data_IF_685403648327
#
_entry.id   IF_685403648327
#
_cell.length_a   1.000
_cell.length_b   1.000
_cell.length_c   1.000
_cell.angle_alpha   90.00
_cell.angle_beta   90.00
_cell.angle_gamma   90.00
#
_symmetry.space_group_name_H-M   'P 1'
#
loop_
_entity.id
_entity.type
_entity.pdbx_description
1 polymer ?
#
# COMPACT_ATOMS: atom_id res chain seq x y z
N UNK A 1 -108.36 -58.83 -65.10
CA UNK A 1 -108.98 -59.80 -65.68
C UNK A 1 -110.23 -59.09 -66.84
N UNK A 2 -109.93 -59.89 -67.87
CA UNK A 2 -111.01 -59.25 -69.07
C UNK A 2 -112.33 -59.94 -68.77
N UNK A 3 -113.33 -59.14 -68.82
CA UNK A 3 -114.42 -59.50 -68.22
C UNK A 3 -115.66 -59.96 -69.39
N UNK A 4 -115.10 -59.86 -70.58
CA UNK A 4 -115.47 -60.43 -72.12
C UNK A 4 -115.21 -60.73 -72.69
N UNK A 5 -115.39 -61.93 -73.79
CA UNK A 5 -115.28 -62.42 -74.77
C UNK A 5 -114.32 -61.57 -75.82
N UNK A 6 -113.12 -61.09 -75.91
CA UNK A 6 -113.23 -60.58 -77.09
C UNK A 6 -113.34 -60.71 -78.75
N UNK A 7 -113.85 -62.21 -79.16
CA UNK A 7 -114.68 -62.43 -80.51
C UNK A 7 -115.86 -62.14 -80.65
N UNK A 8 -116.97 -62.25 -79.73
CA UNK A 8 -118.33 -61.92 -79.22
C UNK A 8 -118.65 -60.56 -78.72
N UNK A 9 -117.47 -60.53 -78.38
CA UNK A 9 -117.91 -59.18 -76.83
C UNK A 9 -118.95 -59.27 -76.57
N UNK A 10 -119.47 -60.67 -75.74
CA UNK A 10 -119.84 -60.80 -74.75
C UNK A 10 -119.24 -60.77 -73.31
N UNK A 11 -120.24 -60.87 -72.63
CA UNK A 11 -119.25 -61.45 -71.13
C UNK A 11 -119.66 -62.45 -70.64
N UNK A 12 -118.67 -63.28 -70.49
CA UNK A 12 -118.56 -64.56 -70.26
C UNK A 12 -119.87 -65.23 -69.46
N UNK A 13 -120.14 -64.53 -68.32
CA UNK A 13 -121.48 -65.02 -67.55
C UNK A 13 -122.89 -64.84 -68.63
N UNK A 14 -122.85 -64.06 -69.58
CA UNK A 14 -124.19 -64.37 -70.43
C UNK A 14 -124.24 -65.92 -71.46
N UNK A 15 -123.81 -66.41 -71.54
CA UNK A 15 -123.62 -67.84 -72.23
C UNK A 15 -123.96 -68.86 -71.47
N UNK A 16 -123.72 -68.79 -70.28
CA UNK A 16 -124.31 -70.29 -68.98
C UNK A 16 -125.58 -70.41 -68.39
N UNK A 17 -126.63 -70.64 -70.04
CA UNK A 17 -127.70 -71.32 -70.22
C UNK A 17 -128.09 -72.37 -69.30
N UNK A 18 -127.38 -72.94 -69.22
CA UNK A 18 -127.48 -74.71 -68.56
C UNK A 18 -125.99 -75.08 -68.14
N UNK A 19 -126.33 -75.21 -66.85
CA UNK A 19 -125.09 -75.61 -66.10
C UNK A 19 -124.30 -76.53 -66.08
N UNK A 20 -124.53 -77.25 -67.00
CA UNK A 20 -123.88 -78.33 -67.17
C UNK A 20 -122.77 -78.68 -68.48
N UNK A 21 -122.83 -77.31 -69.35
CA UNK A 21 -121.82 -76.76 -70.26
C UNK A 21 -121.23 -75.48 -69.70
N UNK A 22 -120.07 -75.75 -69.39
CA UNK A 22 -119.19 -74.74 -69.39
C UNK A 22 -118.34 -74.51 -70.25
N UNK A 23 -118.62 -73.27 -70.90
CA UNK A 23 -118.40 -72.90 -72.14
C UNK A 23 -117.29 -72.04 -72.30
N UNK A 24 -116.29 -71.68 -71.38
CA UNK A 24 -115.15 -70.81 -70.99
C UNK A 24 -114.21 -72.00 -70.96
N UNK A 25 -112.77 -70.96 -72.00
CA UNK A 25 -111.82 -71.82 -72.22
C UNK A 25 -110.52 -70.87 -72.16
N UNK A 26 -109.35 -71.07 -71.97
CA UNK A 26 -108.08 -70.78 -72.28
C UNK A 26 -107.11 -70.85 -72.66
N UNK A 27 -106.46 -70.54 -73.57
CA UNK A 27 -105.60 -70.40 -74.58
C UNK A 27 -104.23 -70.60 -73.60
N UNK A 28 -103.14 -71.45 -73.85
CA UNK A 28 -102.02 -71.82 -73.71
C UNK A 28 -100.82 -70.66 -73.38
N UNK A 29 -101.36 -69.06 -74.45
CA UNK A 29 -100.88 -67.78 -73.71
C UNK A 29 -101.50 -67.40 -72.79
N UNK A 30 -102.55 -67.97 -72.18
CA UNK A 30 -103.33 -67.39 -70.76
C UNK A 30 -104.72 -66.63 -71.05
N UNK A 31 -104.83 -66.64 -72.35
CA UNK A 31 -106.14 -65.44 -72.74
C UNK A 31 -107.62 -66.31 -73.07
N UNK A 32 -108.45 -65.29 -72.48
CA UNK A 32 -109.56 -66.40 -72.08
C UNK A 32 -111.12 -66.01 -73.35
N UNK A 33 -111.57 -67.16 -73.83
CA UNK A 33 -112.77 -67.19 -74.94
C UNK A 33 -113.92 -68.06 -74.36
N UNK A 34 -115.05 -67.38 -75.14
CA UNK A 34 -116.04 -68.64 -75.35
C UNK A 34 -115.35 -69.73 -75.98
N UNK A 35 -115.73 -71.53 -75.70
CA UNK A 35 -115.57 -72.08 -76.51
C UNK A 35 -115.69 -72.36 -78.00
N UNK A 36 -117.14 -71.76 -77.92
CA UNK A 36 -117.71 -71.81 -79.37
C UNK A 36 -116.77 -70.74 -80.22
N UNK A 37 -116.47 -69.32 -79.72
CA UNK A 37 -115.55 -68.19 -80.00
C UNK A 37 -114.46 -68.95 -80.83
N UNK A 38 -113.83 -69.71 -79.82
CA UNK A 38 -112.21 -69.99 -79.98
C UNK A 38 -111.88 -71.11 -80.85
N UNK A 39 -113.14 -72.19 -81.11
CA UNK A 39 -112.84 -73.26 -82.16
C UNK A 39 -113.04 -72.74 -83.38
N UNK A 40 -114.09 -71.44 -83.91
CA UNK A 40 -114.60 -71.04 -84.81
C UNK A 40 -113.07 -70.18 -85.41
N UNK A 41 -112.94 -69.88 -84.41
CA UNK A 41 -111.47 -69.05 -84.98
C UNK A 41 -110.18 -69.79 -85.38
N UNK A 42 -110.10 -70.95 -84.54
CA UNK A 42 -109.22 -72.01 -84.72
C UNK A 42 -109.38 -72.59 -85.92
N UNK A 43 -110.84 -72.79 -86.95
CA UNK A 43 -110.32 -73.45 -87.91
C UNK A 43 -110.54 -72.44 -88.97
N UNK A 44 -110.01 -70.93 -88.97
CA UNK A 44 -109.91 -69.92 -89.77
C UNK A 44 -108.25 -69.26 -89.80
N UNK A 45 -108.27 -69.25 -88.01
CA UNK A 45 -106.47 -68.75 -88.25
C UNK A 45 -105.63 -69.51 -86.72
N UNK A 46 -104.80 -70.07 -87.28
CA UNK A 46 -104.14 -70.96 -85.96
C UNK A 46 -103.37 -70.25 -84.35
N UNK A 47 -103.72 -69.19 -84.49
CA UNK A 47 -103.42 -67.98 -83.93
C UNK A 47 -104.01 -67.30 -83.01
N UNK A 48 -103.90 -66.90 -81.83
CA UNK A 48 -104.55 -66.44 -80.52
C UNK A 48 -105.11 -64.82 -80.98
N UNK A 49 -106.37 -64.90 -81.07
CA UNK A 49 -106.83 -63.55 -81.22
C UNK A 49 -106.61 -62.32 -80.12
N UNK A 50 -105.82 -62.33 -79.46
CA UNK A 50 -104.99 -61.36 -78.50
C UNK A 50 -103.95 -61.61 -79.01
N UNK A 51 -102.90 -62.32 -78.50
CA UNK A 51 -101.59 -61.68 -78.77
C UNK A 51 -100.86 -62.88 -79.66
N UNK A 52 -101.65 -62.80 -80.44
CA UNK A 52 -101.32 -64.05 -82.13
C UNK A 52 -100.64 -65.15 -81.47
N UNK A 53 -100.35 -65.54 -80.57
CA UNK A 53 -99.17 -66.61 -80.18
C UNK A 53 -99.96 -68.15 -81.09
N UNK A 54 -99.31 -69.42 -81.55
CA UNK A 54 -99.64 -70.41 -81.79
C UNK A 54 -101.10 -71.17 -80.56
N UNK A 55 -101.85 -71.49 -81.24
CA UNK A 55 -102.98 -72.25 -80.33
C UNK A 55 -103.38 -73.41 -81.82
N UNK A 56 -103.56 -74.39 -80.64
CA UNK A 56 -103.86 -75.66 -81.29
C UNK A 56 -105.15 -75.95 -80.33
N UNK A 57 -106.87 -76.69 -81.20
CA UNK A 57 -107.70 -77.61 -80.48
C UNK A 57 -106.88 -78.19 -79.51
N UNK A 58 -106.28 -78.91 -79.48
CA UNK A 58 -106.38 -80.01 -78.63
C UNK A 58 -105.41 -79.68 -76.93
N UNK A 59 -105.33 -78.42 -77.40
CA UNK A 59 -104.82 -77.91 -76.17
C UNK A 59 -105.02 -76.50 -75.65
N UNK A 60 -106.34 -76.45 -75.51
CA UNK A 60 -107.47 -75.30 -74.70
C UNK A 60 -107.69 -75.55 -73.91
N UNK A 61 -107.40 -75.16 -72.36
CA UNK A 61 -107.84 -75.50 -71.10
C UNK A 61 -109.47 -75.52 -70.48
N UNK A 62 -110.34 -75.95 -70.71
CA UNK A 62 -111.73 -75.61 -69.87
C UNK A 62 -111.44 -75.11 -68.53
N UNK A 63 -112.14 -73.71 -68.54
CA UNK A 63 -112.21 -72.93 -67.31
C UNK A 63 -113.99 -72.71 -66.19
N UNK A 64 -113.53 -73.25 -65.23
CA UNK A 64 -114.68 -73.32 -64.27
C UNK A 64 -114.80 -72.29 -63.73
N UNK A 65 -115.22 -71.25 -63.63
CA UNK A 65 -115.22 -70.15 -63.32
C UNK A 65 -116.56 -69.74 -62.32
N UNK A 66 -116.42 -69.47 -61.12
CA UNK A 66 -117.26 -69.83 -60.17
C UNK A 66 -117.92 -68.30 -59.88
N UNK A 67 -118.76 -67.47 -60.87
CA UNK A 67 -118.83 -66.18 -60.74
C UNK A 67 -120.10 -66.41 -59.66
N UNK A 68 -119.54 -65.74 -58.27
CA UNK A 68 -119.83 -64.90 -57.33
C UNK A 68 -120.93 -63.40 -57.01
N UNK A 69 -122.46 -64.53 -57.92
CA UNK A 69 -123.52 -63.23 -58.41
C UNK A 69 -124.27 -62.87 -56.89
N UNK A 70 -123.21 -61.98 -57.10
CA UNK A 70 -123.63 -61.31 -55.51
C UNK A 70 -124.86 -60.12 -55.83
N UNK A 71 -125.95 -60.92 -55.58
CA UNK A 71 -127.19 -59.54 -55.94
C UNK A 71 -126.95 -58.82 -54.66
N UNK A 72 -126.96 -57.45 -54.77
CA UNK A 72 -127.38 -56.44 -53.40
C UNK A 72 -127.90 -56.67 -52.75
N UNK A 73 -127.43 -56.49 -51.32
CA UNK A 73 -127.74 -56.50 -49.95
C UNK A 73 -128.83 -55.04 -49.41
N UNK A 74 -129.14 -54.41 -49.81
CA UNK A 74 -129.79 -53.42 -48.43
C UNK A 74 -129.64 -53.18 -47.59
N UNK A 75 -128.48 -52.01 -47.53
CA UNK A 75 -128.46 -51.61 -45.84
C UNK A 75 -128.60 -50.13 -45.92
N UNK A 76 -130.11 -50.31 -45.62
CA UNK A 76 -130.58 -48.95 -45.41
C UNK A 76 -129.79 -47.94 -44.47
N UNK A 77 -128.48 -46.79 -45.04
CA UNK A 77 -127.85 -45.88 -44.29
C UNK A 77 -128.98 -44.79 -44.38
N UNK A 78 -129.63 -44.79 -42.84
CA UNK A 78 -130.66 -43.81 -42.15
C UNK A 78 -130.50 -42.39 -43.24
N UNK A 79 -131.19 -41.58 -43.67
CA UNK A 79 -130.70 -40.28 -43.85
C UNK A 79 -130.45 -39.37 -42.61
N UNK A 80 -130.52 -40.18 -41.62
CA UNK A 80 -130.23 -39.14 -40.12
C UNK A 80 -128.89 -39.64 -39.73
N UNK A 81 -128.39 -41.29 -40.25
CA UNK A 81 -126.98 -41.78 -39.85
C UNK A 81 -126.04 -40.53 -40.98
N UNK A 82 -126.57 -40.35 -41.93
CA UNK A 82 -125.81 -39.60 -43.06
C UNK A 82 -125.28 -38.27 -42.75
N UNK A 83 -126.51 -37.22 -42.22
CA UNK A 83 -126.53 -36.30 -41.86
C UNK A 83 -125.35 -35.80 -40.68
N UNK A 84 -125.39 -36.40 -39.73
CA UNK A 84 -124.60 -36.89 -38.34
C UNK A 84 -123.07 -36.62 -38.55
N UNK A 85 -123.14 -38.01 -39.91
CA UNK A 85 -121.74 -37.92 -40.46
C UNK A 85 -121.36 -36.69 -41.14
N UNK A 86 -122.17 -36.40 -41.81
CA UNK A 86 -121.98 -35.04 -42.29
C UNK A 86 -121.71 -33.82 -41.27
N UNK A 87 -122.10 -33.59 -39.94
CA UNK A 87 -121.77 -32.70 -39.20
C UNK A 87 -121.08 -32.98 -38.50
N UNK A 88 -120.43 -34.31 -38.29
CA UNK A 88 -119.25 -34.15 -37.90
C UNK A 88 -117.84 -33.75 -38.50
N UNK A 89 -117.97 -34.36 -39.98
CA UNK A 89 -117.08 -34.06 -41.16
C UNK A 89 -116.95 -32.35 -41.15
N UNK A 90 -117.63 -31.60 -40.99
CA UNK A 90 -117.99 -30.44 -41.11
C UNK A 90 -117.06 -29.45 -40.01
N UNK A 91 -117.16 -30.51 -38.35
CA UNK A 91 -116.99 -30.00 -37.32
C UNK A 91 -115.32 -30.48 -37.54
N UNK A 92 -115.15 -31.19 -37.95
CA UNK A 92 -113.47 -31.88 -38.00
C UNK A 92 -112.94 -30.98 -39.28
N UNK A 93 -113.39 -29.99 -40.41
CA UNK A 93 -112.65 -29.48 -40.96
C UNK A 93 -112.67 -28.13 -40.54
N UNK A 94 -113.44 -27.33 -39.42
CA UNK A 94 -113.37 -26.30 -38.95
C UNK A 94 -112.08 -26.42 -38.08
N UNK A 95 -111.77 -27.77 -37.53
CA UNK A 95 -111.14 -27.70 -36.06
C UNK A 95 -109.70 -27.83 -36.92
N UNK A 96 -109.69 -28.84 -38.31
CA UNK A 96 -108.36 -28.43 -38.94
C UNK A 96 -107.80 -27.36 -39.45
N UNK A 97 -108.74 -26.06 -39.69
CA UNK A 97 -108.27 -24.64 -40.50
C UNK A 97 -108.01 -24.17 -39.28
N UNK A 98 -108.30 -24.14 -38.31
CA UNK A 98 -108.37 -23.53 -36.56
C UNK A 98 -106.39 -24.23 -36.15
N UNK A 99 -106.23 -25.72 -36.54
CA UNK A 99 -104.65 -25.96 -36.60
C UNK A 99 -103.76 -26.01 -37.21
N UNK A 100 -104.13 -25.34 -38.44
CA UNK A 100 -103.54 -24.89 -39.41
C UNK A 100 -103.42 -23.46 -39.19
N UNK A 101 -104.01 -23.01 -38.73
CA UNK A 101 -103.68 -21.40 -38.43
C UNK A 101 -103.06 -21.35 -37.45
N UNK A 102 -103.27 -21.70 -35.79
CA UNK A 102 -102.93 -21.67 -35.27
C UNK A 102 -100.95 -22.43 -35.45
N UNK A 103 -100.90 -23.30 -36.19
CA UNK A 103 -98.79 -23.74 -36.27
C UNK A 103 -98.57 -22.84 -37.27
N UNK A 104 -99.45 -22.54 -38.31
CA UNK A 104 -98.77 -21.35 -39.01
C UNK A 104 -98.09 -20.12 -37.74
N UNK A 105 -99.07 -19.56 -37.12
CA UNK A 105 -98.70 -18.33 -36.08
C UNK A 105 -97.27 -19.25 -35.46
N UNK A 106 -97.59 -20.28 -34.77
CA UNK A 106 -96.48 -20.66 -34.04
C UNK A 106 -94.97 -21.20 -34.85
N UNK A 107 -95.39 -21.33 -36.15
CA UNK A 107 -94.00 -21.83 -36.65
C UNK A 107 -93.01 -19.67 -36.90
N UNK A 108 -93.96 -19.01 -37.30
CA UNK A 108 -93.72 -17.43 -37.74
C UNK A 108 -93.21 -17.43 -36.42
N UNK A 109 -93.59 -17.45 -34.75
CA UNK A 109 -93.20 -17.24 -33.67
C UNK A 109 -91.64 -18.31 -33.35
N UNK A 110 -91.58 -19.12 -34.28
CA UNK A 110 -90.23 -19.75 -34.03
C UNK A 110 -89.23 -19.19 -34.86
N UNK A 111 -89.81 -18.97 -36.23
CA UNK A 111 -88.61 -18.35 -36.33
C UNK A 111 -87.93 -16.95 -36.52
N UNK A 112 -89.10 -16.23 -35.75
CA UNK A 112 -88.43 -14.98 -34.99
C UNK A 112 -87.70 -15.17 -33.59
N UNK A 113 -87.76 -15.86 -32.93
CA UNK A 113 -86.77 -16.92 -31.71
C UNK A 113 -85.54 -16.86 -32.27
N UNK A 114 -86.12 -18.05 -33.81
CA UNK A 114 -84.62 -18.53 -34.12
C UNK A 114 -83.70 -17.45 -34.53
N UNK A 115 -84.45 -16.19 -35.22
CA UNK A 115 -83.22 -14.69 -35.80
C UNK A 115 -82.93 -14.35 -34.22
N UNK A 116 -83.50 -14.14 -33.12
CA UNK A 116 -82.93 -13.54 -32.30
C UNK A 116 -81.78 -14.32 -31.48
N UNK A 117 -82.35 -15.61 -31.06
CA UNK A 117 -81.08 -16.53 -30.89
C UNK A 117 -79.76 -16.35 -31.50
N UNK A 118 -80.06 -16.85 -33.37
CA UNK A 118 -78.71 -16.51 -34.03
C UNK A 118 -77.92 -15.53 -34.17
N UNK A 119 -78.40 -13.89 -33.77
CA UNK A 119 -78.03 -12.44 -33.49
C UNK A 119 -77.28 -12.61 -32.06
N UNK A 120 -77.71 -13.12 -31.25
CA UNK A 120 -77.31 -13.21 -29.95
C UNK A 120 -76.38 -14.19 -29.95
N UNK A 121 -76.22 -15.08 -30.43
CA UNK A 121 -75.10 -16.10 -30.80
C UNK A 121 -73.78 -15.28 -31.42
N UNK A 122 -74.11 -14.73 -32.60
CA UNK A 122 -73.41 -13.58 -33.44
C UNK A 122 -72.42 -12.80 -32.02
N UNK A 123 -73.43 -12.18 -31.60
CA UNK A 123 -72.77 -11.22 -30.60
C UNK A 123 -72.02 -11.59 -29.51
N UNK A 124 -72.65 -12.79 -29.03
CA UNK A 124 -71.55 -13.50 -27.79
C UNK A 124 -70.29 -14.16 -28.47
N UNK A 125 -70.18 -14.44 -29.59
CA UNK A 125 -68.97 -14.98 -30.41
C UNK A 125 -68.03 -13.58 -30.37
N UNK A 126 -68.71 -12.57 -30.82
CA UNK A 126 -67.57 -11.28 -31.13
C UNK A 126 -66.59 -11.00 -29.42
N UNK A 127 -67.95 -11.41 -28.70
CA UNK A 127 -67.45 -10.62 -27.62
C UNK A 127 -66.57 -11.62 -26.55
N UNK A 128 -66.40 -13.03 -27.01
CA UNK A 128 -65.77 -14.02 -26.74
C UNK A 128 -64.58 -13.72 -27.24
N UNK A 129 -64.73 -13.17 -28.55
CA UNK A 129 -63.16 -13.14 -29.45
C UNK A 129 -62.13 -11.60 -28.55
N UNK A 130 -62.99 -11.03 -28.79
CA UNK A 130 -62.36 -9.61 -27.41
C UNK A 130 -62.16 -9.92 -26.24
N UNK A 131 -62.57 -10.79 -25.82
CA UNK A 131 -62.28 -10.95 -24.23
C UNK A 131 -61.05 -11.92 -24.08
N UNK A 132 -61.16 -12.96 -25.67
CA UNK A 132 -59.59 -14.04 -25.65
C UNK A 132 -58.61 -12.85 -25.96
N UNK A 133 -58.82 -11.68 -26.63
CA UNK A 133 -57.83 -11.00 -27.61
C UNK A 133 -56.88 -10.05 -25.86
N UNK A 134 -58.17 -9.46 -25.40
CA UNK A 134 -57.53 -8.61 -23.79
C UNK A 134 -57.09 -9.97 -23.39
N UNK A 135 -57.15 -10.64 -23.20
CA UNK A 135 -56.64 -12.48 -22.07
C UNK A 135 -55.36 -11.91 -22.61
N UNK A 136 -54.88 -12.02 -24.13
CA UNK A 136 -53.63 -13.00 -24.61
C UNK A 136 -52.51 -11.67 -24.23
N UNK A 137 -53.08 -9.99 -24.31
CA UNK A 137 -52.58 -8.79 -24.28
C UNK A 137 -52.19 -8.82 -22.63
N UNK A 138 -52.83 -9.41 -21.90
CA UNK A 138 -52.45 -9.16 -20.22
C UNK A 138 -51.44 -10.57 -20.02
N UNK A 139 -51.48 -11.57 -20.75
CA UNK A 139 -50.69 -12.96 -20.13
C UNK A 139 -49.40 -11.96 -21.17
N UNK A 140 -49.33 -11.42 -22.01
CA UNK A 140 -48.01 -10.36 -22.52
C UNK A 140 -47.67 -9.52 -21.53
N UNK A 141 -48.19 -8.80 -21.52
CA UNK A 141 -47.92 -7.94 -20.46
C UNK A 141 -47.27 -8.65 -18.71
N UNK A 142 -47.90 -9.22 -18.48
CA UNK A 142 -47.69 -10.38 -17.11
C UNK A 142 -46.13 -11.13 -17.36
N UNK A 143 -45.83 -11.25 -18.55
CA UNK A 143 -44.59 -12.32 -18.69
C UNK A 143 -43.73 -11.46 -18.77
N UNK A 144 -44.10 -9.98 -19.42
CA UNK A 144 -42.99 -8.90 -19.75
C UNK A 144 -42.28 -8.29 -18.30
N UNK A 145 -43.58 -8.14 -17.19
CA UNK A 145 -43.96 -7.74 -16.16
C UNK A 145 -42.73 -8.46 -15.45
N UNK A 146 -42.81 -10.05 -15.36
CA UNK A 146 -42.12 -11.07 -14.81
C UNK A 146 -40.84 -11.08 -15.15
N UNK A 147 -40.26 -10.70 -16.49
CA UNK A 147 -38.81 -10.57 -16.72
C UNK A 147 -38.26 -9.44 -16.12
N UNK A 148 -38.56 -7.95 -16.01
CA UNK A 148 -38.35 -7.07 -15.63
C UNK A 148 -38.10 -6.88 -14.27
N UNK A 149 -39.22 -8.16 -13.32
CA UNK A 149 -39.05 -7.56 -12.23
C UNK A 149 -37.49 -9.11 -11.61
N UNK A 150 -37.30 -10.07 -12.26
CA UNK A 150 -36.26 -10.97 -12.64
C UNK A 150 -35.25 -10.20 -12.43
N UNK A 151 -35.25 -9.34 -13.66
CA UNK A 151 -34.07 -8.46 -13.96
C UNK A 151 -33.43 -7.17 -12.87
N UNK A 152 -34.47 -7.03 -12.41
CA UNK A 152 -34.77 -6.28 -10.96
C UNK A 152 -33.93 -6.76 -9.71
N UNK A 153 -34.43 -8.21 -9.28
CA UNK A 153 -33.83 -9.02 -8.35
C UNK A 153 -32.27 -9.02 -9.03
N UNK A 154 -32.26 -8.91 -9.79
CA UNK A 154 -30.47 -9.35 -9.81
C UNK A 154 -29.84 -7.99 -9.88
N UNK A 155 -30.09 -7.15 -10.53
CA UNK A 155 -29.77 -5.85 -9.67
C UNK A 155 -29.39 -5.36 -8.40
N UNK A 156 -30.77 -6.19 -7.80
CA UNK A 156 -30.35 -5.62 -6.16
C UNK A 156 -29.25 -6.51 -5.87
N UNK A 157 -29.48 -7.81 -6.31
CA UNK A 157 -28.06 -8.99 -5.50
C UNK A 157 -26.94 -8.26 -5.78
N UNK A 158 -26.46 -7.54 -7.39
CA UNK A 158 -25.16 -6.96 -7.51
C UNK A 158 -24.84 -5.70 -6.34
N UNK A 159 -25.98 -4.67 -6.47
CA UNK A 159 -26.14 -3.45 -5.69
C UNK A 159 -25.35 -4.00 -4.00
N UNK A 160 -26.72 -5.04 -3.74
CA UNK A 160 -25.72 -5.63 -2.12
C UNK A 160 -24.77 -6.01 -2.06
N UNK A 161 -24.36 -6.96 -3.03
CA UNK A 161 -23.09 -7.37 -2.88
C UNK A 161 -22.00 -6.39 -3.04
N UNK A 162 -22.09 -5.35 -4.03
CA UNK A 162 -21.40 -3.88 -4.17
C UNK A 162 -21.16 -3.27 -2.30
N UNK A 163 -22.15 -3.30 -2.19
CA UNK A 163 -22.31 -2.61 -0.24
C UNK A 163 -21.40 -3.11 0.31
N UNK A 164 -21.98 -5.07 0.08
CA UNK A 164 -21.32 -5.27 1.06
C UNK A 164 -19.61 -5.35 1.35
N UNK A 165 -18.85 -5.21 0.03
CA UNK A 165 -17.67 -4.96 -0.28
C UNK A 165 -17.53 -4.17 0.39
N UNK A 166 -17.80 -2.87 -0.32
CA UNK A 166 -17.67 -1.54 0.46
C UNK A 166 -17.67 -1.38 1.82
N UNK A 167 -18.68 -2.07 2.27
CA UNK A 167 -18.29 -1.86 4.10
C UNK A 167 -17.25 -2.74 4.76
N UNK A 168 -17.13 -3.69 3.53
CA UNK A 168 -15.50 -4.17 4.32
C UNK A 168 -14.19 -3.29 4.22
N UNK A 169 -14.36 -2.66 2.74
CA UNK A 169 -13.17 -1.83 2.67
C UNK A 169 -13.26 -0.61 3.51
N UNK A 170 -14.42 -0.45 3.59
CA UNK A 170 -14.07 1.01 4.62
C UNK A 170 -13.72 0.59 5.95
N UNK A 171 -14.75 -0.63 6.70
CA UNK A 171 -13.78 -1.07 7.92
C UNK A 171 -12.15 -0.97 7.56
N UNK A 172 -11.70 -1.83 6.85
CA UNK A 172 -10.19 -2.07 6.52
C UNK A 172 -9.41 -0.53 6.38
N UNK A 173 -10.55 0.39 5.79
CA UNK A 173 -9.56 1.80 6.25
C UNK A 173 -9.31 2.50 7.28
N UNK A 174 -10.45 1.94 8.16
CA UNK A 174 -10.96 2.25 9.44
C UNK A 174 -9.95 2.10 10.21
N UNK A 175 -9.47 1.30 10.42
CA UNK A 175 -8.19 -0.22 11.11
C UNK A 175 -6.93 0.43 10.57
N UNK A 176 -6.79 0.77 9.55
CA UNK A 176 -5.52 1.51 9.12
C UNK A 176 -5.10 2.93 9.62
N UNK A 177 -6.54 3.56 9.86
CA UNK A 177 -6.64 5.04 10.43
C UNK A 177 -6.31 5.43 11.79
N UNK A 178 -6.92 4.02 12.36
CA UNK A 178 -6.35 3.60 13.74
C UNK A 178 -5.26 3.35 13.89
N UNK A 179 -4.73 2.66 13.36
CA UNK A 179 -2.62 2.06 13.37
C UNK A 179 -1.87 3.10 13.65
N UNK A 180 -2.32 4.06 12.11
CA UNK A 180 -1.92 5.33 11.55
C UNK A 180 -1.52 6.73 12.71
N UNK A 181 -3.04 6.14 13.29
CA UNK A 181 -3.35 7.48 14.98
C UNK A 181 -2.33 6.99 15.99
N UNK A 182 -2.47 5.29 16.67
CA UNK A 182 -1.30 4.77 17.40
C UNK A 182 -0.09 5.47 17.20
N UNK A 183 0.73 5.27 16.02
CA UNK A 183 1.62 5.02 15.08
C UNK A 183 2.14 6.75 15.48
N UNK A 184 1.27 7.63 15.08
CA UNK A 184 1.50 8.99 15.54
C UNK A 184 1.75 9.78 17.04
N UNK A 185 0.85 9.19 17.55
CA UNK A 185 0.61 9.23 19.06
C UNK A 185 2.11 8.70 19.75
N UNK A 186 2.70 7.79 19.47
CA UNK A 186 3.86 6.96 19.85
C UNK A 186 4.89 8.00 18.80
N UNK A 187 5.21 8.17 18.04
CA UNK A 187 6.36 9.29 17.40
C UNK A 187 6.13 10.76 18.58
N UNK A 188 5.09 11.31 18.44
CA UNK A 188 5.16 12.36 19.13
C UNK A 188 5.83 12.31 20.66
N UNK A 189 5.10 11.46 21.30
CA UNK A 189 5.81 11.02 22.81
C UNK A 189 7.25 10.98 22.43
N UNK A 190 7.83 10.25 21.30
CA UNK A 190 9.24 10.06 21.58
C UNK A 190 10.00 11.20 21.03
N UNK A 191 9.21 12.43 20.10
CA UNK A 191 9.78 13.86 19.74
C UNK A 191 9.86 14.23 21.29
N UNK A 192 8.93 14.38 21.94
CA UNK A 192 8.83 15.09 23.46
C UNK A 192 10.15 14.94 23.92
N UNK A 193 10.01 13.23 24.18
CA UNK A 193 11.31 12.84 24.92
C UNK A 193 12.55 13.10 24.84
N UNK A 194 13.31 13.64 23.24
CA UNK A 194 14.35 13.56 22.66
C UNK A 194 14.48 15.36 23.05
N UNK A 195 13.30 16.19 22.77
CA UNK A 195 13.36 17.64 22.78
C UNK A 195 13.51 18.13 24.30
N UNK A 196 13.13 16.90 25.18
CA UNK A 196 13.35 17.52 27.04
C UNK A 196 15.32 16.95 27.07
N UNK A 197 15.30 15.89 26.64
CA UNK A 197 16.85 15.37 26.46
C UNK A 197 17.64 16.36 25.83
N UNK A 198 17.52 17.33 25.04
CA UNK A 198 18.27 17.82 24.01
C UNK A 198 18.47 19.36 25.05
N UNK A 199 17.47 19.83 25.73
CA UNK A 199 17.19 20.78 26.58
C UNK A 199 18.36 20.48 28.16
N UNK A 200 18.26 19.50 28.36
CA UNK A 200 19.08 18.81 29.52
C UNK A 200 20.35 18.77 29.26
N UNK A 201 20.65 18.56 28.32
CA UNK A 201 22.31 17.98 27.36
C UNK A 201 22.61 20.10 27.29
N UNK A 202 21.80 21.27 26.58
CA UNK A 202 22.45 22.45 26.61
C UNK A 202 21.91 22.72 28.12
N UNK A 203 21.42 22.82 29.02
CA UNK A 203 21.90 22.92 30.27
C UNK A 203 23.16 23.01 30.73
N UNK A 204 23.38 21.41 30.52
CA UNK A 204 24.92 20.54 30.99
C UNK A 204 26.28 21.18 30.38
N UNK A 205 26.09 21.57 28.98
CA UNK A 205 26.90 22.44 28.20
C UNK A 205 27.07 23.75 29.03
N UNK A 206 25.95 24.55 28.95
CA UNK A 206 26.22 26.19 29.39
C UNK A 206 26.44 26.03 30.96
N UNK A 207 26.52 24.75 31.79
CA UNK A 207 26.99 24.61 32.79
C UNK A 207 28.62 24.60 33.41
N UNK A 208 29.43 23.33 31.88
CA UNK A 208 30.51 23.37 31.87
C UNK A 208 31.18 24.60 31.38
N UNK A 209 30.64 25.24 30.17
CA UNK A 209 31.26 26.46 29.48
C UNK A 209 31.66 27.28 30.83
N UNK A 210 30.47 27.49 31.81
CA UNK A 210 30.80 28.92 32.54
C UNK A 210 31.68 28.36 33.60
N UNK A 211 31.90 27.12 33.92
CA UNK A 211 32.96 26.65 34.54
C UNK A 211 34.36 26.49 34.43
N UNK A 212 34.10 26.02 33.18
CA UNK A 212 35.96 26.45 32.24
C UNK A 212 36.17 27.80 31.97
N UNK A 213 35.07 28.93 31.82
CA UNK A 213 35.20 30.17 31.86
C UNK A 213 36.01 30.63 32.94
N UNK A 214 35.19 29.88 34.29
CA UNK A 214 35.82 30.69 35.49
C UNK A 214 37.65 30.30 35.93
N UNK A 215 37.21 28.68 35.20
CA UNK A 215 38.56 28.04 35.59
C UNK A 215 39.87 29.45 34.47
N UNK A 216 39.49 29.57 33.25
CA UNK A 216 40.44 30.43 32.62
C UNK A 216 40.72 31.53 33.16
N UNK A 217 39.50 32.59 33.88
CA UNK A 217 39.70 33.80 34.60
C UNK A 217 40.80 33.55 35.89
N UNK A 218 40.35 32.69 36.66
CA UNK A 218 41.62 31.92 37.25
C UNK A 218 42.99 32.05 37.21
N UNK A 219 42.73 31.21 35.99
CA UNK A 219 44.61 30.94 35.43
C UNK A 219 44.78 32.44 34.94
N UNK A 220 43.97 33.11 33.94
CA UNK A 220 44.68 34.45 33.72
C UNK A 220 45.03 35.71 34.84
N UNK A 221 44.36 35.62 36.10
CA UNK A 221 44.26 36.19 37.13
C UNK A 221 46.05 35.43 38.04
N UNK A 222 46.18 34.66 38.52
CA UNK A 222 47.21 33.96 38.02
C UNK A 222 48.42 34.06 37.39
N UNK A 223 48.42 34.17 36.29
CA UNK A 223 49.44 34.85 35.26
C UNK A 223 49.73 35.80 35.52
N UNK A 224 48.91 36.88 35.49
CA UNK A 224 48.99 38.26 35.67
C UNK A 224 49.64 38.79 37.04
N UNK A 225 49.51 38.18 38.25
CA UNK A 225 50.07 38.17 39.22
C UNK A 225 51.86 37.63 39.38
N UNK A 226 51.72 36.38 38.22
CA UNK A 226 53.66 35.58 38.07
C UNK A 226 53.78 36.92 37.46
N UNK A 227 53.41 37.67 36.49
CA UNK A 227 54.10 38.86 35.61
C UNK A 227 54.51 39.79 36.22
N UNK A 228 53.75 40.40 37.03
CA UNK A 228 53.95 41.37 38.03
C UNK A 228 54.95 41.39 39.22
N UNK A 229 55.45 39.56 39.43
CA UNK A 229 56.66 39.60 40.39
C UNK A 229 57.28 39.40 39.66
N UNK A 230 57.42 38.76 38.31
CA UNK A 230 58.81 38.71 37.22
C UNK A 230 59.42 40.36 37.07
N UNK A 231 58.10 41.17 36.85
CA UNK A 231 58.49 42.59 36.17
C UNK A 231 59.22 43.14 38.07
N UNK A 232 58.77 42.58 39.00
CA UNK A 232 59.58 43.12 40.17
C UNK A 232 61.22 42.67 40.35
N UNK A 233 61.63 41.79 39.64
CA UNK A 233 62.75 41.27 39.47
C UNK A 233 63.63 41.85 38.44
N UNK A 234 63.24 42.54 37.41
CA UNK A 234 64.12 43.31 36.68
C UNK A 234 65.35 43.80 37.14
N UNK A 235 65.40 44.99 38.22
CA UNK A 235 65.77 45.63 38.33
C UNK A 235 67.19 44.86 39.05
N UNK A 236 66.75 43.89 39.73
CA UNK A 236 67.91 42.85 40.47
C UNK A 236 68.63 42.37 39.24
N UNK A 237 67.90 41.70 38.20
CA UNK A 237 68.85 40.94 37.01
C UNK A 237 69.88 42.60 36.48
N UNK A 238 69.51 43.84 36.46
CA UNK A 238 70.14 45.14 36.27
C UNK A 238 71.70 45.34 36.87
N UNK A 239 71.22 45.24 38.15
CA UNK A 239 72.22 44.84 39.32
C UNK A 239 73.64 43.84 39.26
N UNK A 240 72.53 43.08 39.16
CA UNK A 240 73.08 41.45 38.69
C UNK A 240 74.35 41.72 37.63
N UNK A 241 74.33 42.43 36.83
CA UNK A 241 75.23 42.60 35.68
C UNK A 241 75.66 43.92 35.58
N UNK A 242 75.50 44.51 36.04
CA UNK A 242 76.55 45.61 36.86
C UNK A 242 77.56 44.93 37.92
N UNK A 243 77.11 44.39 38.67
CA UNK A 243 78.37 43.51 39.45
C UNK A 243 79.24 42.90 38.56
N UNK A 244 78.75 41.83 37.83
CA UNK A 244 79.63 41.11 36.98
C UNK A 244 80.47 42.05 36.22
N UNK A 245 80.09 43.15 35.51
CA UNK A 245 80.92 44.00 34.93
C UNK A 245 82.06 44.35 35.76
N UNK A 246 81.86 44.88 36.50
CA UNK A 246 83.14 45.37 37.84
C UNK A 246 83.52 44.23 38.08
N UNK A 247 83.18 42.59 38.40
CA UNK A 247 84.09 41.87 38.69
C UNK A 247 85.25 41.55 37.54
N UNK A 248 84.60 41.99 36.29
CA UNK A 248 85.42 42.10 34.94
C UNK A 248 86.88 42.76 35.28
N UNK A 249 86.51 44.18 35.28
CA UNK A 249 87.20 44.95 35.45
C UNK A 249 88.10 44.58 36.35
N UNK A 250 87.95 44.45 37.93
CA UNK A 250 88.24 44.12 38.98
C UNK A 250 89.77 43.02 38.74
N UNK A 251 89.38 41.85 38.00
CA UNK A 251 89.94 40.60 37.44
C UNK A 251 91.04 41.30 36.53
N UNK A 252 90.80 41.91 35.70
CA UNK A 252 92.16 42.49 34.76
C UNK A 252 93.03 43.51 35.47
N UNK A 253 92.47 44.55 36.21
CA UNK A 253 93.56 45.07 37.11
C UNK A 253 94.17 44.00 37.99
N UNK A 254 93.70 42.90 38.25
CA UNK A 254 94.62 42.01 39.30
C UNK A 254 95.42 41.55 38.46
N UNK A 255 95.21 41.00 37.04
CA UNK A 255 96.14 40.23 36.41
C UNK A 255 97.81 41.17 36.24
N UNK A 256 96.92 42.52 35.54
CA UNK A 256 97.81 43.36 35.53
C UNK A 256 98.73 43.71 36.34
N UNK A 257 98.46 44.26 37.46
CA UNK A 257 99.45 43.89 39.26
C UNK A 257 100.46 42.97 39.25
N UNK A 258 99.46 41.41 38.98
CA UNK A 258 100.62 40.22 39.24
C UNK A 258 101.92 40.18 37.84
N UNK A 259 101.58 41.20 36.69
CA UNK A 259 102.38 40.99 36.08
C UNK A 259 103.64 41.98 36.08
N UNK A 260 103.08 42.92 36.67
CA UNK A 260 104.16 43.89 37.17
C UNK A 260 104.69 43.42 38.22
N UNK A 261 104.25 42.87 39.65
CA UNK A 261 105.13 42.03 40.26
C UNK A 261 105.82 40.99 39.86
N UNK A 262 105.51 40.45 38.51
CA UNK A 262 106.51 39.50 38.05
C UNK A 262 107.56 40.21 37.27
N UNK A 263 107.37 41.19 36.90
CA UNK A 263 108.49 41.96 36.19
C UNK A 263 109.39 42.65 36.56
N UNK A 264 108.47 43.13 38.80
CA UNK A 264 109.58 43.37 39.56
C UNK A 264 110.70 42.56 39.72
N UNK A 265 109.74 41.08 40.37
CA UNK A 265 110.92 40.22 40.71
C UNK A 265 112.05 39.92 39.73
N UNK A 266 111.55 39.67 38.45
CA UNK A 266 112.86 39.57 37.72
C UNK A 266 113.63 40.88 37.46
N UNK A 267 113.93 42.07 37.93
CA UNK A 267 114.24 43.32 38.17
C UNK A 267 115.75 43.26 39.08
N UNK A 268 114.69 42.79 40.17
CA UNK A 268 115.16 42.13 41.90
C UNK A 268 116.26 40.94 41.23
N UNK A 269 116.17 40.16 40.65
CA UNK A 269 116.87 38.88 40.37
C UNK A 269 117.94 39.60 39.37
N UNK A 270 117.82 39.90 39.02
CA UNK A 270 118.75 40.39 38.07
C UNK A 270 120.19 41.48 38.29
N UNK A 271 119.45 42.31 39.38
CA UNK A 271 120.30 43.33 40.46
C UNK A 271 121.62 42.48 41.60
N UNK A 272 120.22 41.47 41.94
CA UNK A 272 121.19 40.55 42.87
C UNK A 272 122.12 39.66 41.97
N UNK A 273 122.03 39.18 40.80
CA UNK A 273 123.04 38.46 39.72
C UNK A 273 123.73 39.75 39.54
N UNK A 274 123.87 41.37 39.16
CA UNK A 274 124.55 42.12 39.19
C UNK A 274 125.92 41.99 40.33
N UNK A 275 125.00 41.98 41.49
CA UNK A 275 126.02 42.29 42.67
C UNK A 275 126.87 40.85 43.22
N UNK A 276 126.24 39.71 42.91
CA UNK A 276 127.03 38.81 42.67
C UNK A 276 128.42 39.20 42.46
N UNK A 277 127.84 39.33 40.86
CA UNK A 277 129.47 39.73 39.75
C UNK A 277 130.23 40.92 40.19
N UNK A 278 129.63 41.42 40.70
CA UNK A 278 130.26 43.30 41.62
C UNK A 278 131.27 42.45 42.47
N UNK A 279 130.80 41.25 42.92
CA UNK A 279 131.70 40.57 44.27
C UNK A 279 132.74 40.05 43.82
N UNK A 280 132.20 39.33 42.43
CA UNK A 280 133.24 38.57 41.95
C UNK A 280 134.42 39.41 41.52
N UNK A 281 134.06 40.49 40.63
CA UNK A 281 134.60 41.59 39.88
C UNK A 281 135.99 42.05 41.53
N UNK A 282 135.09 41.50 42.64
CA UNK A 282 135.80 42.77 44.07
C UNK A 282 136.71 41.69 44.43
N UNK A 283 136.75 40.37 44.37
CA UNK A 283 137.47 39.12 44.54
C UNK A 283 138.75 38.73 43.59
N UNK A 284 138.40 39.08 42.18
CA UNK A 284 139.36 38.88 41.21
C UNK A 284 140.24 40.21 40.98
N UNK A 285 139.73 41.37 41.66
CA UNK A 285 140.97 42.56 41.75
C UNK A 285 141.67 42.16 43.04
N UNK A 286 141.47 41.25 44.23
CA UNK A 286 142.38 40.93 45.36
C UNK A 286 143.45 40.50 45.28
N UNK A 287 143.69 40.05 43.95
CA UNK A 287 144.67 38.79 43.82
C UNK A 287 145.78 39.51 43.25
N UNK A 288 145.89 40.71 42.31
CA UNK A 288 147.41 41.63 41.73
C UNK A 288 147.55 42.97 42.09
N UNK A 289 148.77 43.29 42.54
CA UNK A 289 148.86 45.11 42.02
C UNK A 289 148.47 45.58 42.78
N UNK A 290 149.08 46.86 43.43
CA UNK A 290 150.67 47.50 43.82
C UNK A 290 151.06 48.76 42.55
N UNK A 291 150.22 49.84 42.74
CA UNK A 291 150.55 50.97 42.15
C UNK A 291 149.48 52.22 42.41
N UNK A 292 149.70 53.36 42.71
CA UNK A 292 149.15 54.50 43.44
C UNK A 292 148.08 55.29 42.01
N UNK A 293 147.31 54.38 40.62
CA UNK A 293 145.96 54.38 40.62
C UNK A 293 144.89 53.41 40.85
N UNK A 294 145.34 53.33 42.44
CA UNK A 294 144.41 52.27 42.87
C UNK A 294 143.67 53.28 43.54
N UNK A 295 143.78 55.10 43.88
CA UNK A 295 142.86 55.66 44.80
C UNK A 295 141.63 56.58 43.93
N UNK A 296 142.00 55.99 43.04
CA UNK A 296 140.93 56.99 42.00
C UNK A 296 139.69 55.69 41.61
N UNK A 297 140.21 54.13 41.77
CA UNK A 297 139.50 53.13 40.99
C UNK A 297 139.05 52.85 42.35
N UNK A 298 139.22 52.83 43.60
CA UNK A 298 138.28 52.71 44.57
C UNK A 298 137.08 53.79 45.29
N UNK A 299 137.49 54.84 44.80
CA UNK A 299 136.51 56.38 44.92
C UNK A 299 135.35 56.00 43.99
N UNK A 300 135.75 55.84 42.55
CA UNK A 300 134.50 55.38 42.01
C UNK A 300 133.67 54.47 41.83
N UNK A 301 134.32 53.17 42.15
CA UNK A 301 133.51 51.63 42.63
C UNK A 301 132.84 52.41 44.07
N UNK A 302 133.71 53.06 44.85
CA UNK A 302 132.73 53.46 45.73
C UNK A 302 131.04 54.09 46.43
N UNK A 303 131.66 54.95 44.67
CA UNK A 303 130.64 55.83 44.13
C UNK A 303 129.54 55.08 43.23
N UNK A 304 130.08 53.98 42.55
CA UNK A 304 128.78 53.38 41.98
C UNK A 304 127.82 52.16 43.03
N UNK A 305 128.37 51.88 43.87
CA UNK A 305 128.19 51.10 44.92
C UNK A 305 127.42 52.07 45.64
N UNK A 306 127.73 52.84 46.23
CA UNK A 306 126.67 54.13 46.54
C UNK A 306 125.13 53.96 45.93
N UNK A 307 125.31 54.74 45.00
CA UNK A 307 124.26 55.11 43.69
C UNK A 307 123.46 53.45 43.34
N UNK A 308 124.01 52.69 43.51
CA UNK A 308 123.65 51.21 43.31
C UNK A 308 122.75 50.89 44.66
N UNK A 309 123.27 50.64 45.89
CA UNK A 309 122.59 50.88 47.02
C UNK A 309 121.25 51.86 46.86
N UNK A 310 121.55 53.59 47.14
CA UNK A 310 120.63 53.71 46.31
C UNK A 310 118.98 53.50 45.57
N UNK A 311 119.80 53.17 44.62
CA UNK A 311 118.40 52.44 43.50
C UNK A 311 117.98 51.21 43.72
N UNK A 312 118.71 50.47 45.02
CA UNK A 312 118.18 49.28 45.78
C UNK A 312 117.23 49.26 46.54
N UNK A 313 117.71 50.41 47.29
CA UNK A 313 116.63 50.89 48.36
C UNK A 313 115.36 51.48 48.16
N UNK A 314 115.44 52.29 47.07
CA UNK A 314 114.26 53.23 46.04
C UNK A 314 113.48 51.78 45.48
N UNK A 315 114.15 51.43 44.59
CA UNK A 315 113.68 49.87 44.08
C UNK A 315 112.34 48.68 45.50
N UNK A 316 113.41 48.62 46.51
CA UNK A 316 112.79 47.98 47.78
C UNK A 316 111.44 49.15 47.96
N UNK A 317 111.68 50.10 48.57
CA UNK A 317 110.67 51.08 48.70
C UNK A 317 109.06 50.76 48.11
N UNK A 318 109.32 50.74 46.35
CA UNK A 318 108.12 51.12 45.21
C UNK A 318 107.90 49.32 45.43
N UNK A 319 108.56 48.57 45.63
CA UNK A 319 108.05 46.97 45.66
C UNK A 319 107.46 46.65 47.12
N UNK A 320 107.22 47.26 48.23
CA UNK A 320 106.76 47.07 49.34
C UNK A 320 105.68 48.30 49.37
N UNK A 321 105.61 49.22 48.47
CA UNK A 321 104.00 50.23 48.01
C UNK A 321 103.51 48.98 47.46
N UNK A 322 103.58 48.93 46.02
CA UNK A 322 103.32 48.10 45.20
C UNK A 322 102.51 46.61 45.90
N UNK A 323 103.28 45.82 46.89
CA UNK A 323 102.92 45.18 47.64
C UNK A 323 101.53 45.31 48.39
N UNK A 324 101.36 46.40 48.93
CA UNK A 324 100.72 47.21 49.98
C UNK A 324 99.37 47.48 48.90
N UNK A 325 99.90 47.87 48.13
CA UNK A 325 98.68 48.58 47.11
C UNK A 325 97.70 46.92 46.81
N UNK A 326 98.77 45.92 46.21
CA UNK A 326 97.75 44.54 46.01
C UNK A 326 97.56 43.84 47.02
N UNK A 327 97.80 43.92 47.99
CA UNK A 327 97.01 43.60 49.49
C UNK A 327 95.93 44.42 49.60
N UNK A 328 95.91 45.59 49.35
CA UNK A 328 94.60 46.29 49.53
C UNK A 328 93.62 45.86 48.27
N UNK A 329 93.87 45.94 47.18
CA UNK A 329 93.01 45.10 45.91
C UNK A 329 92.79 43.87 46.15
N UNK A 330 93.37 42.63 46.99
CA UNK A 330 92.86 41.13 47.30
C UNK A 330 92.06 41.53 48.04
N UNK A 331 92.09 42.51 49.22
CA UNK A 331 91.18 42.56 50.05
C UNK A 331 89.53 43.75 49.53
N UNK A 332 89.91 44.03 48.71
CA UNK A 332 88.64 44.52 47.96
C UNK A 332 87.65 43.73 47.29
N UNK A 333 88.64 42.62 46.92
CA UNK A 333 88.14 41.46 45.72
C UNK A 333 87.46 40.57 46.58
N UNK A 334 88.05 39.98 47.71
CA UNK A 334 87.84 39.27 48.74
C UNK A 334 86.33 40.26 49.61
N UNK A 335 86.29 41.64 49.69
CA UNK A 335 84.67 42.04 50.10
C UNK A 335 83.90 41.19 48.94
N UNK A 336 84.49 42.08 47.86
CA UNK A 336 83.75 41.94 46.93
C UNK A 336 83.11 40.19 46.64
N UNK A 337 83.35 39.22 46.74
CA UNK A 337 83.15 38.28 46.63
C UNK A 337 81.90 37.60 47.58
N UNK A 338 82.24 38.22 49.11
CA UNK A 338 81.50 38.45 49.84
C UNK A 338 80.17 38.84 49.92
N UNK A 339 79.47 40.21 48.93
CA UNK A 339 78.74 40.53 48.94
C UNK A 339 78.20 39.75 47.55
N UNK A 340 78.83 39.31 46.70
CA UNK A 340 78.32 38.35 45.66
C UNK A 340 77.65 37.19 46.35
N UNK A 341 78.17 36.56 47.25
CA UNK A 341 77.68 35.08 48.15
C UNK A 341 76.79 35.59 48.70
N UNK A 342 76.54 36.40 49.59
CA UNK A 342 75.20 37.39 50.20
C UNK A 342 73.98 37.56 49.14
N UNK A 343 74.39 37.99 48.07
CA UNK A 343 73.59 38.10 47.36
C UNK A 343 72.59 37.12 46.48
N UNK A 344 73.44 36.17 46.64
CA UNK A 344 73.49 35.02 46.17
C UNK A 344 72.29 33.79 46.92
N UNK A 345 72.91 33.91 48.24
CA UNK A 345 71.80 33.30 49.23
C UNK A 345 70.33 34.13 49.47
N UNK A 346 70.13 35.57 49.12
CA UNK A 346 69.11 36.62 49.11
C UNK A 346 68.39 35.67 47.77
N UNK A 347 69.06 36.08 46.75
CA UNK A 347 68.73 35.83 45.24
C UNK A 347 68.06 33.73 45.72
N UNK A 348 68.26 32.78 46.39
CA UNK A 348 68.23 31.53 46.74
C UNK A 348 67.01 32.29 48.16
N UNK A 349 67.16 32.31 48.51
CA UNK A 349 66.15 32.92 49.25
C UNK A 349 64.24 33.21 48.72
N UNK A 350 64.24 34.33 48.02
CA UNK A 350 63.35 34.87 46.85
C UNK A 350 63.01 33.84 46.02
N UNK A 351 64.11 33.02 45.41
CA UNK A 351 63.40 31.87 44.67
C UNK A 351 62.62 30.68 45.55
N UNK A 352 63.09 30.93 46.55
CA UNK A 352 62.44 29.99 47.71
C UNK A 352 60.87 30.47 48.41
N UNK A 353 60.59 32.08 48.12
CA UNK A 353 59.33 32.61 48.31
C UNK A 353 58.74 32.40 46.89
N UNK A 354 59.42 32.49 46.05
CA UNK A 354 58.56 32.50 44.42
C UNK A 354 58.10 31.11 44.36
N UNK A 355 59.02 30.02 45.04
CA UNK A 355 58.38 28.76 44.77
C UNK A 355 57.26 28.69 45.44
N UNK A 356 55.75 28.89 45.20
CA UNK A 356 54.60 28.50 45.51
C UNK A 356 54.37 27.38 46.05
N UNK A 357 53.78 26.93 46.79
CA UNK A 357 53.66 25.87 47.83
C UNK A 357 52.81 24.98 47.21
N UNK A 358 53.17 23.57 46.71
CA UNK A 358 52.30 22.42 46.02
C UNK A 358 50.71 22.50 46.53
N UNK A 359 50.36 22.29 45.27
CA UNK A 359 49.27 21.74 45.20
C UNK A 359 49.14 20.21 45.37
N UNK A 360 49.32 20.44 47.48
CA UNK A 360 48.51 19.38 47.53
C UNK A 360 47.71 19.18 48.94
N UNK A 361 46.38 19.67 48.27
CA UNK A 361 45.45 19.81 48.92
C UNK A 361 44.17 18.88 47.77
N UNK A 362 44.15 18.19 47.23
CA UNK A 362 42.78 17.73 46.54
C UNK A 362 43.37 15.72 46.31
N UNK A 363 43.72 15.01 47.59
CA UNK A 363 43.49 13.69 47.44
C UNK A 363 43.37 13.67 48.82
N UNK A 364 41.66 13.86 48.87
CA UNK A 364 40.68 12.49 49.60
C UNK A 364 39.48 13.15 49.39
N UNK A 365 38.21 13.12 48.58
CA UNK A 365 37.40 12.52 48.79
C UNK A 365 37.00 11.13 48.27
N UNK A 366 36.29 10.13 48.41
CA UNK A 366 36.52 8.98 48.31
C UNK A 366 35.69 8.53 46.95
N UNK A 367 36.46 7.95 46.03
CA UNK A 367 35.75 6.93 45.52
C UNK A 367 34.93 5.84 46.06
N UNK A 368 33.91 6.21 46.09
CA UNK A 368 33.05 4.96 46.98
C UNK A 368 32.57 3.90 45.53
N UNK A 369 33.22 3.20 44.89
CA UNK A 369 32.64 1.99 44.35
C UNK A 369 32.13 0.79 45.11
N UNK A 370 31.17 0.65 45.25
CA UNK A 370 30.40 -0.44 45.38
C UNK A 370 29.05 -1.03 44.32
N UNK A 371 29.16 -1.65 43.42
CA UNK A 371 29.16 -3.17 43.48
C UNK A 371 27.89 -3.06 43.05
N UNK A 372 27.60 -3.35 41.52
CA UNK A 372 27.15 -4.75 41.26
C UNK A 372 26.78 -4.63 39.70
N UNK A 373 27.17 -5.77 39.08
CA UNK A 373 27.65 -7.37 38.73
C UNK A 373 25.81 -7.67 38.41
N UNK A 374 25.59 -7.64 37.23
CA UNK A 374 25.06 -9.12 36.35
C UNK A 374 23.69 -8.45 35.63
N UNK A 375 23.52 -9.25 34.71
CA UNK A 375 22.54 -9.34 33.58
C UNK A 375 22.19 -8.25 32.13
N UNK A 376 22.67 -8.87 31.43
CA UNK A 376 22.86 -9.96 30.49
C UNK A 376 22.82 -9.87 28.54
N UNK A 377 23.17 -10.65 28.07
CA UNK A 377 23.05 -11.01 26.85
C UNK A 377 22.80 -9.87 25.59
N UNK A 378 23.95 -9.68 24.74
CA UNK A 378 23.70 -10.40 23.53
C UNK A 378 24.72 -10.05 22.37
N UNK A 379 25.40 -11.02 21.75
CA UNK A 379 26.28 -11.65 20.63
C UNK A 379 25.20 -10.85 19.31
N UNK A 380 25.40 -10.30 18.93
CA UNK A 380 25.33 -10.48 16.92
C UNK A 380 26.09 -10.02 16.33
N UNK A 381 27.13 -10.47 15.69
CA UNK A 381 27.91 -10.53 14.72
C UNK A 381 27.51 -10.01 13.47
N UNK A 382 27.67 -8.74 13.09
CA UNK A 382 27.89 -8.57 11.35
C UNK A 382 29.21 -8.13 11.19
N UNK A 383 29.81 -9.11 9.68
CA UNK A 383 30.47 -9.32 8.83
C UNK A 383 30.53 -7.65 8.02
N UNK A 384 31.46 -7.71 7.83
CA UNK A 384 32.16 -6.35 6.72
C UNK A 384 32.38 -6.96 5.67
N UNK A 385 31.14 -7.36 4.33
CA UNK A 385 31.59 -7.52 3.06
C UNK A 385 32.24 -6.24 2.55
N UNK A 386 33.47 -6.50 1.99
CA UNK A 386 33.95 -5.33 1.45
C UNK A 386 33.53 -6.14 -0.21
N UNK A 387 32.87 -4.90 -1.44
CA UNK A 387 33.41 -5.39 -2.35
C UNK A 387 33.15 -4.17 -3.48
N UNK A 388 34.73 -3.31 -4.52
CA UNK A 388 34.67 -2.93 -5.07
C UNK A 388 33.92 -3.20 -6.47
N UNK A 389 33.11 -2.32 -7.11
CA UNK A 389 33.01 -2.30 -8.49
C UNK A 389 32.16 -1.29 -8.79
N UNK A 390 33.01 0.19 -9.29
CA UNK A 390 32.39 0.84 -10.73
C UNK A 390 33.05 -0.52 -11.82
N UNK A 391 31.84 0.10 -12.47
CA UNK A 391 32.14 -0.14 -14.50
C UNK A 391 30.34 -0.11 -14.77
N UNK A 392 30.55 0.72 -15.77
CA UNK A 392 29.25 1.25 -16.67
C UNK A 392 28.30 2.16 -16.17
#
# INVERSE_FOLDING_TARGET
>A
MQSQCIICLEYFAKLQKNEDEVNIVTTMCGHVFHNICIEKWIKQSTTCPECRNYVCKERLTKLFINFCNDKKSDAEISFDALKEKSRELVKHYMELQTICSQNFVINLQKDEKMKELQTNFARLKLESGTKDEQIKELQTNFARLKLENSTKDEQIKELQTNFARLKLESSTKDEQIKELQTNFARLKLESSTKDEQIKELHTRIAYSERDFFHQLIKLYNEISVMKGEIERLSPFEAGYQELFQKKEILQNAKENLESDLQHLNTVQTTIKGCFIDVKKILADVQVHVSSEKEKVATYRIATHCFILKQKLDHSREEKTHLQNELTKVKQKLVHSEEQKTYLEIELKLLKKRLRIPSLDSAKRVGCHTQELNEFGYFNSSISVSCDPSLKL
#
